data_IF_221566215207
#
_entry.id   IF_221566215207
#
_cell.length_a   1.000
_cell.length_b   1.000
_cell.length_c   1.000
_cell.angle_alpha   90.00
_cell.angle_beta   90.00
_cell.angle_gamma   90.00
#
_symmetry.space_group_name_H-M   'P 1'
#
loop_
_entity.id
_entity.type
_entity.pdbx_description
1 polymer ?
#
# COMPACT_ATOMS: atom_id res chain seq x y z
N UNK A 1 -58.03 29.81 28.52
CA UNK A 1 -57.64 30.89 29.53
C UNK A 1 -56.26 31.17 28.74
N UNK A 2 -56.16 32.51 28.43
CA UNK A 2 -55.87 33.35 27.70
C UNK A 2 -54.18 33.38 27.43
N UNK A 3 -53.49 33.18 26.54
CA UNK A 3 -51.97 33.54 26.49
C UNK A 3 -51.51 34.97 26.16
N UNK A 4 -50.60 35.75 26.59
CA UNK A 4 -50.00 36.69 26.82
C UNK A 4 -48.69 36.80 27.15
N UNK A 5 -47.83 37.30 26.32
CA UNK A 5 -47.69 38.38 25.29
C UNK A 5 -46.28 38.27 24.23
N UNK A 6 -46.23 37.89 22.60
CA UNK A 6 -46.13 38.92 22.10
C UNK A 6 -45.22 40.36 22.68
N UNK A 7 -44.17 40.48 21.46
CA UNK A 7 -43.70 41.54 21.06
C UNK A 7 -43.04 41.32 19.42
N UNK A 8 -43.18 41.97 18.86
CA UNK A 8 -42.87 41.89 17.29
C UNK A 8 -41.89 42.92 17.23
N UNK A 9 -41.61 43.53 16.23
CA UNK A 9 -40.90 44.30 15.18
C UNK A 9 -39.07 44.73 15.41
N UNK A 10 -38.41 44.75 14.15
CA UNK A 10 -39.02 45.20 13.07
C UNK A 10 -37.53 44.74 12.02
N UNK A 11 -37.76 44.15 10.29
CA UNK A 11 -37.41 44.99 9.20
C UNK A 11 -36.88 46.13 9.23
N UNK A 12 -35.77 46.47 8.33
CA UNK A 12 -34.97 46.59 7.22
C UNK A 12 -33.56 46.75 7.38
N UNK A 13 -32.97 46.49 6.34
CA UNK A 13 -31.97 47.48 5.29
C UNK A 13 -31.47 45.68 4.68
N UNK A 14 -32.16 45.73 3.59
CA UNK A 14 -31.86 46.03 2.10
C UNK A 14 -30.11 45.77 1.64
N UNK A 15 -29.59 44.66 1.23
CA UNK A 15 -29.64 44.66 -0.18
C UNK A 15 -27.90 46.01 -1.09
N UNK A 16 -27.20 45.26 -1.05
CA UNK A 16 -26.17 45.97 -1.85
C UNK A 16 -24.71 45.67 -1.74
N UNK A 17 -24.07 44.67 -1.62
CA UNK A 17 -22.52 44.52 -2.13
C UNK A 17 -22.11 43.68 -2.95
N UNK A 18 -22.53 43.13 -4.06
CA UNK A 18 -22.10 42.31 -4.95
C UNK A 18 -21.14 43.07 -5.10
N UNK A 19 -19.40 42.56 -5.19
CA UNK A 19 -18.24 42.90 -5.44
C UNK A 19 -17.13 42.91 -3.97
N UNK A 20 -16.77 41.52 -4.19
CA UNK A 20 -15.59 41.38 -3.84
C UNK A 20 -15.44 39.73 -4.37
N UNK A 21 -15.66 39.61 -5.72
CA UNK A 21 -14.84 38.74 -6.48
C UNK A 21 -13.59 39.20 -6.81
N UNK A 22 -12.79 38.36 -7.25
CA UNK A 22 -11.39 39.26 -7.78
C UNK A 22 -10.62 39.39 -6.33
N UNK A 23 -9.63 38.33 -6.03
CA UNK A 23 -8.10 38.81 -5.69
C UNK A 23 -7.34 37.70 -4.59
N UNK A 24 -7.77 36.53 -5.22
CA UNK A 24 -6.58 35.49 -4.84
C UNK A 24 -6.51 34.63 -5.70
N UNK A 25 -6.47 35.29 -7.29
CA UNK A 25 -5.35 34.54 -8.26
C UNK A 25 -3.97 34.67 -7.65
N UNK A 26 -3.59 33.03 -6.81
CA UNK A 26 -2.61 32.57 -6.78
C UNK A 26 -2.00 32.22 -7.71
N UNK A 27 -1.44 32.53 -9.17
CA UNK A 27 -0.65 32.21 -9.65
C UNK A 27 -0.28 30.50 -9.95
N UNK A 28 -0.65 30.13 -10.71
CA UNK A 28 0.01 28.82 -11.59
C UNK A 28 1.38 28.50 -11.32
N UNK A 29 1.40 27.55 -9.86
CA UNK A 29 2.84 26.33 -10.19
C UNK A 29 2.34 25.65 -11.02
N UNK A 30 2.32 25.75 -12.76
CA UNK A 30 2.63 25.19 -13.48
C UNK A 30 3.08 23.72 -12.80
N UNK A 31 2.38 22.75 -12.97
CA UNK A 31 2.80 21.55 -12.42
C UNK A 31 3.49 20.59 -13.54
N UNK A 32 4.61 20.94 -13.78
CA UNK A 32 5.55 20.60 -14.97
C UNK A 32 5.92 19.33 -14.91
N UNK A 33 5.11 18.33 -13.99
CA UNK A 33 5.31 16.93 -13.93
C UNK A 33 4.55 16.21 -14.65
N UNK A 34 3.22 16.75 -15.12
CA UNK A 34 2.34 15.85 -15.72
C UNK A 34 1.28 16.54 -17.36
N UNK A 35 1.39 15.70 -17.78
CA UNK A 35 0.19 16.09 -18.79
C UNK A 35 -1.15 16.14 -18.24
N UNK A 36 -1.88 16.77 -19.08
CA UNK A 36 -3.25 16.61 -19.35
C UNK A 36 -3.92 15.32 -19.36
N UNK A 37 -3.10 14.13 -19.66
CA UNK A 37 -4.06 13.15 -19.84
C UNK A 37 -3.86 12.24 -18.43
N UNK A 38 -2.52 12.23 -17.81
CA UNK A 38 -2.28 11.97 -17.07
C UNK A 38 -3.05 12.27 -15.65
N UNK A 39 -3.47 13.51 -15.41
CA UNK A 39 -3.95 13.99 -13.96
C UNK A 39 -5.94 13.85 -14.48
N UNK A 40 -6.46 13.40 -15.27
CA UNK A 40 -7.60 13.08 -15.83
C UNK A 40 -7.87 11.12 -15.80
N UNK A 41 -6.67 11.20 -15.89
CA UNK A 41 -6.09 9.28 -15.80
C UNK A 41 -6.23 9.29 -13.86
N UNK A 42 -5.77 9.90 -13.12
CA UNK A 42 -5.43 9.63 -11.97
C UNK A 42 -6.91 10.33 -11.32
N UNK A 43 -7.83 11.52 -11.96
CA UNK A 43 -9.19 11.30 -11.32
C UNK A 43 -10.35 10.44 -11.66
N UNK A 44 -10.05 9.95 -12.84
CA UNK A 44 -10.63 8.95 -13.10
C UNK A 44 -10.68 7.73 -12.55
N UNK A 45 -9.36 7.64 -11.91
CA UNK A 45 -9.17 6.43 -10.40
C UNK A 45 -10.22 7.27 -9.26
N UNK A 46 -10.32 8.01 -9.36
CA UNK A 46 -10.58 8.33 -7.82
C UNK A 46 -9.61 9.13 -6.73
N UNK A 47 -8.32 9.56 -7.23
CA UNK A 47 -7.53 10.42 -6.82
C UNK A 47 -8.29 12.14 -6.28
N UNK A 48 -7.64 12.13 -5.42
CA UNK A 48 -8.48 13.79 -5.01
C UNK A 48 -7.23 14.76 -5.64
N UNK A 49 -7.85 15.91 -6.35
CA UNK A 49 -7.07 17.07 -6.79
C UNK A 49 -5.90 16.99 -5.98
N UNK A 50 -5.84 17.05 -4.53
CA UNK A 50 -4.73 17.85 -3.97
C UNK A 50 -3.34 16.49 -3.73
N UNK A 51 -4.10 15.02 -3.80
CA UNK A 51 -3.13 13.80 -4.65
C UNK A 51 -2.25 13.98 -5.65
N UNK A 52 -3.30 14.40 -7.09
CA UNK A 52 -2.93 14.54 -7.94
C UNK A 52 -1.25 15.63 -8.37
N UNK A 53 -1.91 16.76 -7.77
CA UNK A 53 -0.79 17.79 -7.71
C UNK A 53 0.58 17.43 -6.71
N UNK A 54 0.24 16.91 -5.78
CA UNK A 54 1.69 16.41 -5.48
C UNK A 54 2.66 15.50 -6.02
N UNK A 55 1.73 14.46 -6.89
CA UNK A 55 2.11 13.43 -7.73
C UNK A 55 3.09 14.41 -8.67
N UNK A 56 2.45 15.30 -9.56
CA UNK A 56 2.58 16.10 -10.60
C UNK A 56 3.62 17.09 -10.02
N UNK A 57 3.99 17.26 -8.67
CA UNK A 57 4.93 18.66 -8.13
C UNK A 57 6.80 18.11 -7.82
N UNK A 58 7.02 16.72 -8.20
CA UNK A 58 7.65 16.18 -8.11
C UNK A 58 8.95 16.30 -9.10
N UNK A 59 10.06 17.00 -8.87
CA UNK A 59 10.71 17.87 -9.56
C UNK A 59 11.49 16.64 -10.06
N UNK A 60 11.19 16.31 -11.55
CA UNK A 60 11.99 15.10 -12.54
C UNK A 60 12.89 15.93 -13.25
N UNK A 61 14.56 15.84 -13.01
CA UNK A 61 15.54 16.58 -13.27
C UNK A 61 15.42 16.33 -15.02
N UNK A 62 15.03 17.09 -16.34
CA UNK A 62 14.98 16.69 -17.49
C UNK A 62 16.62 17.06 -18.01
N UNK A 63 16.47 16.55 -18.79
CA UNK A 63 17.92 16.99 -19.42
C UNK A 63 17.41 17.80 -20.97
N UNK A 64 18.05 18.81 -21.74
CA UNK A 64 16.89 19.60 -22.38
C UNK A 64 16.67 18.74 -23.62
N UNK A 65 15.46 19.81 -23.81
CA UNK A 65 14.49 19.52 -24.90
C UNK A 65 14.90 18.95 -26.22
N UNK A 66 14.24 18.06 -26.92
CA UNK A 66 13.95 17.67 -28.24
C UNK A 66 12.62 17.47 -28.51
N UNK A 67 11.42 18.05 -29.58
CA UNK A 67 9.92 18.36 -29.18
C UNK A 67 9.51 16.74 -29.79
N UNK A 68 8.73 15.90 -28.73
CA UNK A 68 8.14 14.86 -28.50
C UNK A 68 6.63 15.04 -29.37
N UNK A 69 6.69 15.02 -30.22
CA UNK A 69 5.16 14.17 -30.37
C UNK A 69 4.80 12.92 -29.16
N UNK A 70 3.46 13.23 -29.10
CA UNK A 70 2.61 12.34 -28.25
C UNK A 70 2.47 10.27 -28.53
N UNK A 71 3.18 10.20 -27.87
CA UNK A 71 2.54 8.35 -27.30
C UNK A 71 2.39 8.38 -25.90
N UNK A 72 1.21 7.72 -25.65
CA UNK A 72 1.42 7.07 -24.21
C UNK A 72 2.30 6.40 -23.86
N UNK A 73 3.05 6.81 -22.89
CA UNK A 73 4.00 5.61 -22.56
C UNK A 73 3.40 4.44 -21.54
N UNK A 74 3.37 3.41 -22.41
CA UNK A 74 2.29 2.35 -21.72
C UNK A 74 3.64 2.12 -20.76
N UNK A 75 3.80 2.35 -19.28
CA UNK A 75 4.85 1.40 -18.43
C UNK A 75 4.69 0.08 -18.69
N UNK A 76 6.12 0.03 -18.05
CA UNK A 76 6.68 -1.72 -18.81
C UNK A 76 5.79 -2.48 -17.80
N UNK A 77 5.30 -3.28 -18.20
CA UNK A 77 4.48 -4.43 -17.36
C UNK A 77 4.97 -5.10 -16.07
N UNK A 78 6.51 -4.92 -16.15
CA UNK A 78 6.97 -4.79 -14.53
C UNK A 78 6.89 -3.73 -13.58
N UNK A 79 6.61 -2.50 -14.08
CA UNK A 79 6.26 -1.50 -13.10
C UNK A 79 4.94 -1.46 -12.67
N UNK A 80 3.78 -2.04 -13.60
CA UNK A 80 2.47 -2.13 -13.74
C UNK A 80 2.24 -3.08 -12.31
N UNK A 81 2.94 -4.64 -12.45
CA UNK A 81 2.98 -5.77 -11.95
C UNK A 81 3.61 -5.00 -10.47
N UNK A 82 4.61 -4.53 -10.55
CA UNK A 82 4.86 -3.37 -9.30
C UNK A 82 4.28 -2.32 -8.03
N UNK A 83 3.53 -1.40 -9.17
CA UNK A 83 2.82 -0.85 -8.41
C UNK A 83 1.21 -1.51 -7.68
N UNK A 84 1.13 -2.66 -8.77
CA UNK A 84 -0.30 -3.43 -7.86
C UNK A 84 0.30 -4.57 -6.88
N UNK A 85 1.31 -4.99 -6.78
CA UNK A 85 1.96 -6.03 -5.37
C UNK A 85 2.32 -5.27 -4.60
N UNK A 86 2.73 -3.80 -4.70
CA UNK A 86 3.15 -3.16 -3.89
C UNK A 86 2.01 -2.93 -2.88
N UNK A 87 0.37 -2.40 -3.45
CA UNK A 87 -0.38 -2.31 -3.53
C UNK A 87 -1.26 -3.34 -2.70
N UNK A 88 -1.33 -4.54 -3.11
CA UNK A 88 -2.19 -5.71 -2.82
C UNK A 88 -1.76 -6.80 -1.41
N UNK A 89 -0.12 -6.68 -1.65
CA UNK A 89 0.47 -7.50 -0.40
C UNK A 89 0.22 -6.88 0.87
N UNK A 90 0.21 -7.11 2.20
CA UNK A 90 0.30 -6.83 3.06
C UNK A 90 1.46 -6.76 3.96
N UNK A 91 2.54 -5.72 3.00
CA UNK A 91 3.83 -6.04 3.57
C UNK A 91 4.37 -4.53 3.06
N UNK A 92 5.52 -4.34 3.92
CA UNK A 92 6.42 -2.95 3.37
C UNK A 92 7.32 -2.97 2.06
N UNK A 93 8.41 -1.87 1.33
CA UNK A 93 8.97 -2.39 0.54
C UNK A 93 9.20 -3.17 -0.29
N UNK A 94 7.45 -3.63 -0.86
CA UNK A 94 7.85 -4.23 -2.21
C UNK A 94 8.39 -4.43 -3.39
N UNK A 95 8.83 -4.79 -3.76
CA UNK A 95 9.71 -4.62 -4.83
C UNK A 95 10.28 -6.05 -5.78
N UNK A 96 9.58 -6.11 -7.03
CA UNK A 96 9.39 -7.26 -7.90
C UNK A 96 10.86 -6.96 -8.99
N UNK A 97 11.03 -7.51 -9.79
CA UNK A 97 12.20 -8.09 -10.61
C UNK A 97 11.91 -9.01 -11.67
N UNK A 98 12.59 -9.71 -12.74
CA UNK A 98 12.48 -11.04 -13.50
C UNK A 98 12.60 -11.69 -12.98
N UNK A 99 13.29 -11.98 -11.68
CA UNK A 99 14.08 -13.40 -11.02
C UNK A 99 13.10 -13.30 -9.50
N UNK A 100 12.89 -12.45 -9.03
CA UNK A 100 13.00 -12.03 -7.53
C UNK A 100 11.59 -11.36 -7.22
N UNK A 101 10.75 -11.65 -6.03
CA UNK A 101 9.93 -10.79 -5.08
C UNK A 101 10.72 -10.25 -3.72
N UNK A 102 11.06 -9.32 -3.54
CA UNK A 102 11.34 -8.65 -1.76
C UNK A 102 10.59 -8.33 -1.19
N UNK A 103 10.06 -8.21 0.20
CA UNK A 103 8.85 -7.52 0.46
C UNK A 103 9.50 -7.80 2.28
N UNK A 104 9.09 -6.95 2.86
CA UNK A 104 9.19 -6.52 4.40
C UNK A 104 8.31 -6.65 4.98
N UNK A 105 8.19 -7.94 5.89
CA UNK A 105 6.63 -7.86 6.79
C UNK A 105 6.81 -8.53 8.12
N UNK A 106 5.92 -7.89 8.73
CA UNK A 106 6.13 -8.72 10.44
C UNK A 106 5.69 -10.09 10.65
N UNK A 107 6.57 -11.13 10.92
CA UNK A 107 6.18 -12.67 10.87
C UNK A 107 6.47 -12.37 12.69
N UNK A 108 5.04 -13.35 12.92
CA UNK A 108 5.14 -13.64 14.53
C UNK A 108 5.18 -15.28 14.73
N UNK A 109 5.40 -15.51 16.06
CA UNK A 109 5.32 -16.87 16.42
C UNK A 109 4.96 -16.99 17.53
N UNK A 110 3.99 -18.11 17.66
CA UNK A 110 3.42 -18.36 19.35
C UNK A 110 5.07 -19.34 20.12
N UNK A 111 5.20 -19.06 21.68
CA UNK A 111 5.89 -20.11 21.81
C UNK A 111 5.03 -20.52 23.45
N UNK A 112 5.92 -21.08 24.33
CA UNK A 112 5.70 -21.59 24.96
C UNK A 112 4.38 -22.04 26.31
N UNK A 113 4.03 -22.21 26.86
CA UNK A 113 2.93 -22.94 27.61
C UNK A 113 1.64 -21.49 27.18
N UNK A 114 0.49 -22.09 27.51
CA UNK A 114 -0.81 -20.99 27.84
C UNK A 114 -0.38 -20.51 29.20
N UNK A 115 -0.72 -19.04 29.06
CA UNK A 115 -0.63 -18.36 30.56
C UNK A 115 -1.95 -18.36 31.51
N UNK A 116 -2.27 -17.85 32.73
CA UNK A 116 -3.25 -18.25 33.60
C UNK A 116 -4.54 -17.70 33.00
N UNK A 117 -4.44 -17.13 31.29
CA UNK A 117 -5.58 -16.47 30.96
C UNK A 117 -5.78 -17.52 29.75
N UNK A 118 -5.11 -18.67 29.61
CA UNK A 118 -4.70 -19.32 28.36
C UNK A 118 -4.52 -18.92 27.02
N UNK A 119 -3.40 -17.74 27.32
CA UNK A 119 -3.22 -17.11 25.74
C UNK A 119 -1.66 -18.07 25.88
N UNK A 120 -1.46 -17.97 24.83
CA UNK A 120 -0.16 -18.51 24.27
C UNK A 120 0.66 -17.00 24.46
N UNK A 121 2.31 -16.77 24.49
CA UNK A 121 3.12 -16.12 24.07
C UNK A 121 3.14 -16.14 22.68
N UNK A 122 3.18 -14.68 22.03
CA UNK A 122 3.49 -14.58 20.61
C UNK A 122 4.73 -13.50 20.67
N UNK A 123 5.86 -13.57 19.97
CA UNK A 123 6.83 -13.19 19.39
C UNK A 123 7.40 -12.39 17.93
N UNK A 124 7.11 -11.34 17.48
CA UNK A 124 7.08 -10.94 16.42
C UNK A 124 8.66 -10.32 16.04
N UNK A 125 8.80 -10.56 14.74
CA UNK A 125 10.23 -9.89 13.75
C UNK A 125 9.61 -8.89 12.62
N UNK A 126 10.12 -7.82 12.57
CA UNK A 126 10.14 -7.87 11.02
C UNK A 126 11.31 -8.32 10.46
N UNK A 127 11.03 -9.10 9.25
CA UNK A 127 11.10 -9.51 8.34
C UNK A 127 11.20 -8.89 6.79
N UNK A 128 12.81 -9.32 6.50
CA UNK A 128 12.58 -9.05 4.77
C UNK A 128 12.63 -10.12 4.31
N UNK A 129 11.70 -11.02 3.59
CA UNK A 129 11.84 -12.13 2.72
C UNK A 129 11.59 -11.82 1.23
N UNK A 130 12.56 -12.76 0.62
CA UNK A 130 13.00 -12.54 -0.85
C UNK A 130 12.86 -14.19 -1.25
N UNK A 131 11.69 -13.76 -2.19
CA UNK A 131 11.32 -15.33 -2.83
C UNK A 131 12.02 -15.09 -4.10
N UNK A 132 12.56 -15.99 -4.85
CA UNK A 132 12.95 -16.61 -5.92
C UNK A 132 12.39 -16.84 -6.85
N UNK A 133 12.09 -16.77 -8.36
CA UNK A 133 11.08 -17.00 -8.94
C UNK A 133 11.07 -18.06 -9.22
N UNK A 134 12.41 -18.47 -9.98
CA UNK A 134 13.18 -20.43 -10.33
C UNK A 134 12.64 -21.38 -9.68
N UNK A 135 11.44 -22.20 -10.21
CA UNK A 135 11.33 -23.14 -9.38
C UNK A 135 10.19 -23.18 -8.30
N UNK A 136 9.23 -21.92 -8.53
CA UNK A 136 8.63 -21.68 -7.23
C UNK A 136 7.16 -22.14 -7.25
N UNK A 137 6.89 -22.56 -6.19
CA UNK A 137 5.61 -23.47 -6.79
C UNK A 137 4.28 -22.70 -5.58
N UNK A 138 3.10 -21.87 -5.99
CA UNK A 138 2.31 -21.98 -5.43
C UNK A 138 1.26 -23.23 -5.05
N UNK A 139 1.18 -23.31 -3.73
CA UNK A 139 0.66 -24.30 -3.05
C UNK A 139 -0.18 -24.59 -2.44
N UNK A 140 -1.19 -23.24 -2.03
CA UNK A 140 -1.83 -23.01 -1.41
C UNK A 140 -2.74 -21.33 -1.29
N UNK A 141 -3.65 -21.51 -1.86
CA UNK A 141 -4.39 -20.21 -2.20
C UNK A 141 -5.27 -20.01 -0.81
N UNK A 142 -5.50 -18.68 -0.32
CA UNK A 142 -6.31 -18.19 1.15
C UNK A 142 -6.95 -17.10 1.30
N UNK A 143 -8.38 -17.20 0.89
CA UNK A 143 -8.95 -16.13 0.91
C UNK A 143 -9.45 -15.43 1.84
N UNK A 144 -8.65 -15.87 3.28
CA UNK A 144 -8.84 -15.43 4.80
C UNK A 144 -10.16 -15.02 4.79
N UNK A 145 -10.54 -14.87 5.97
CA UNK A 145 -12.27 -14.82 6.37
C UNK A 145 -12.03 -13.68 7.10
N UNK A 146 -13.29 -12.50 6.86
CA UNK A 146 -13.42 -11.42 6.59
C UNK A 146 -12.92 -10.29 8.30
N UNK A 147 -13.20 -11.74 9.40
CA UNK A 147 -13.16 -11.27 10.72
C UNK A 147 -12.34 -11.91 11.38
N UNK A 148 -11.48 -13.32 10.79
CA UNK A 148 -10.66 -14.45 11.70
C UNK A 148 -9.45 -14.38 11.24
N UNK A 149 -9.20 -14.47 9.67
CA UNK A 149 -7.84 -14.73 9.28
C UNK A 149 -8.03 -13.80 7.71
N UNK A 150 -6.25 -13.14 7.71
CA UNK A 150 -5.89 -12.60 6.61
C UNK A 150 -6.09 -13.56 5.72
N UNK A 151 -6.00 -13.05 4.29
CA UNK A 151 -5.64 -13.15 2.91
C UNK A 151 -4.33 -13.79 3.23
N UNK A 152 -3.84 -15.01 2.22
CA UNK A 152 -2.43 -15.19 1.87
C UNK A 152 -2.70 -16.45 0.83
N UNK A 153 -0.97 -16.47 0.52
CA UNK A 153 -0.82 -17.70 -0.67
C UNK A 153 0.91 -17.89 -0.11
N UNK A 154 0.15 -19.78 0.09
CA UNK A 154 1.67 -20.11 0.52
C UNK A 154 2.26 -20.63 -0.92
N UNK A 155 3.83 -20.43 -0.56
CA UNK A 155 4.70 -20.96 -1.77
C UNK A 155 5.76 -21.56 -1.37
N UNK A 156 6.48 -22.10 -1.92
CA UNK A 156 7.14 -23.58 -1.93
C UNK A 156 8.61 -22.82 -2.80
N UNK A 157 9.64 -23.06 -2.25
CA UNK A 157 10.73 -22.56 -3.67
C UNK A 157 12.20 -22.35 -3.02
N UNK A 158 12.97 -21.52 -3.44
CA UNK A 158 13.99 -21.04 -2.98
C UNK A 158 13.81 -19.38 -2.20
N UNK A 159 13.51 -19.54 -1.15
CA UNK A 159 13.38 -18.19 -0.12
C UNK A 159 14.18 -18.03 0.90
N UNK A 160 14.70 -16.74 1.14
CA UNK A 160 15.40 -16.22 2.00
C UNK A 160 15.12 -15.36 3.00
N UNK A 161 14.96 -15.44 4.03
CA UNK A 161 14.71 -14.20 5.18
C UNK A 161 15.62 -13.48 6.23
N UNK A 162 15.41 -12.17 5.95
CA UNK A 162 16.64 -11.63 6.95
C UNK A 162 16.08 -10.66 8.04
N UNK A 163 15.93 -10.71 9.04
CA UNK A 163 15.64 -9.94 10.30
C UNK A 163 16.18 -8.97 10.47
N UNK A 164 15.06 -7.73 10.41
CA UNK A 164 15.60 -6.09 10.42
C UNK A 164 15.07 -6.04 12.10
N UNK A 165 16.39 -5.64 12.28
CA UNK A 165 16.60 -4.52 13.96
C UNK A 165 15.77 -5.50 15.07
N UNK A 166 16.43 -6.87 14.66
CA UNK A 166 15.92 -7.59 15.84
C UNK A 166 16.65 -7.41 17.07
N UNK A 167 17.68 -6.90 17.28
CA UNK A 167 17.25 -6.12 18.51
C UNK A 167 16.52 -5.35 19.53
N UNK A 168 15.57 -4.55 18.64
CA UNK A 168 14.54 -4.54 19.16
C UNK A 168 13.63 -5.26 20.01
N UNK A 169 13.63 -6.36 19.42
CA UNK A 169 12.77 -7.92 20.31
C UNK A 169 13.15 -7.39 21.40
N UNK A 170 12.80 -8.58 22.79
CA UNK A 170 13.18 -8.56 23.50
C UNK A 170 14.24 -9.49 23.81
N UNK A 171 15.02 -9.86 24.81
CA UNK A 171 16.17 -10.88 24.65
C UNK A 171 15.89 -12.27 24.51
N UNK A 172 15.07 -12.94 25.62
CA UNK A 172 13.99 -13.94 25.51
C UNK A 172 13.56 -14.40 24.29
N UNK A 173 12.50 -13.57 23.30
CA UNK A 173 11.59 -13.64 22.27
C UNK A 173 12.87 -13.47 21.28
N UNK A 174 13.66 -12.91 21.12
CA UNK A 174 14.66 -13.30 20.05
C UNK A 174 14.79 -14.75 19.71
N UNK A 175 15.22 -15.31 20.98
CA UNK A 175 15.80 -16.72 20.65
C UNK A 175 14.67 -17.93 20.12
N UNK A 176 13.53 -17.47 20.58
CA UNK A 176 12.21 -18.17 19.86
C UNK A 176 12.19 -17.67 18.62
N UNK A 177 12.26 -16.53 18.49
CA UNK A 177 11.79 -16.28 17.10
C UNK A 177 13.11 -16.59 16.04
N UNK A 178 14.43 -16.69 16.41
CA UNK A 178 15.04 -17.45 15.46
C UNK A 178 15.26 -18.90 15.61
N UNK A 179 14.81 -19.35 16.26
CA UNK A 179 14.55 -20.63 16.46
C UNK A 179 13.23 -21.02 15.63
N UNK A 180 12.06 -20.30 15.72
CA UNK A 180 11.03 -20.97 14.72
C UNK A 180 11.10 -19.95 13.63
N UNK A 181 11.65 -19.24 13.08
CA UNK A 181 11.60 -18.65 11.73
C UNK A 181 12.98 -18.89 11.38
N UNK A 182 13.01 -20.31 10.77
CA UNK A 182 14.75 -20.19 10.00
C UNK A 182 15.08 -18.92 8.80
N UNK A 183 16.10 -18.55 8.45
CA UNK A 183 16.42 -17.72 7.19
C UNK A 183 16.07 -18.08 6.00
N UNK A 184 16.46 -20.00 6.22
CA UNK A 184 16.21 -20.36 4.31
C UNK A 184 15.15 -21.20 4.79
N UNK A 185 13.74 -20.20 4.89
CA UNK A 185 12.52 -21.49 4.94
C UNK A 185 12.44 -22.57 3.69
N UNK A 186 11.76 -23.23 3.67
CA UNK A 186 11.37 -23.87 2.34
C UNK A 186 9.96 -23.89 1.96
N UNK A 187 8.89 -22.90 2.99
CA UNK A 187 7.64 -22.48 2.14
C UNK A 187 7.14 -21.13 3.65
N UNK A 188 6.67 -20.20 2.74
CA UNK A 188 6.33 -18.89 3.55
C UNK A 188 4.98 -18.22 2.63
N UNK A 189 4.31 -18.02 4.03
CA UNK A 189 2.74 -17.23 3.45
C UNK A 189 3.39 -16.04 3.08
N UNK A 190 2.82 -15.91 2.03
CA UNK A 190 2.82 -14.36 1.83
C UNK A 190 1.52 -13.57 1.67
N UNK A 191 1.58 -12.05 2.63
CA UNK A 191 0.20 -12.02 3.46
C UNK A 191 -0.23 -10.54 2.41
N UNK A 192 -1.55 -10.99 1.92
CA UNK A 192 -2.52 -10.03 1.20
C UNK A 192 -3.45 -9.01 1.92
N UNK A 193 -3.30 -7.81 1.66
CA UNK A 193 -4.22 -6.84 2.08
C UNK A 193 -5.66 -7.51 1.48
N UNK A 194 -6.37 -7.34 3.15
CA UNK A 194 -8.02 -7.55 3.23
C UNK A 194 -8.47 -6.74 1.99
N UNK A 195 -9.68 -7.43 1.15
CA UNK A 195 -10.52 -7.35 0.10
C UNK A 195 -9.90 -7.48 -1.20
N UNK A 196 -8.63 -7.37 -1.65
CA UNK A 196 -7.79 -8.20 -2.75
C UNK A 196 -8.04 -9.69 -2.36
N UNK A 197 -8.41 -10.23 -3.66
CA UNK A 197 -8.68 -11.33 -4.46
C UNK A 197 -7.43 -12.46 -4.42
N UNK A 198 -6.43 -13.38 -3.24
CA UNK A 198 -5.61 -13.43 -3.39
C UNK A 198 -5.23 -14.49 -4.63
N UNK A 199 -6.22 -14.60 -5.14
CA UNK A 199 -6.30 -15.56 -6.62
C UNK A 199 -5.27 -14.61 -7.74
N UNK A 200 -6.18 -13.57 -8.32
CA UNK A 200 -5.67 -12.36 -8.90
C UNK A 200 -3.67 -12.09 -8.38
N UNK A 201 -3.67 -11.89 -7.29
CA UNK A 201 -2.33 -12.22 -6.75
C UNK A 201 -1.65 -13.09 -7.16
N UNK A 202 -2.12 -14.28 -7.05
CA UNK A 202 -1.01 -15.26 -7.28
C UNK A 202 -1.06 -15.34 -8.67
N UNK A 203 -2.30 -15.34 -9.81
CA UNK A 203 -1.76 -15.27 -11.31
C UNK A 203 -0.66 -14.05 -11.33
N UNK A 204 -0.74 -12.86 -11.47
CA UNK A 204 0.35 -12.15 -11.33
C UNK A 204 1.55 -12.21 -11.37
N UNK A 205 1.96 -12.56 -10.10
CA UNK A 205 3.54 -13.94 -9.50
C UNK A 205 3.55 -14.67 -10.70
N UNK A 206 2.30 -15.54 -11.47
CA UNK A 206 2.58 -16.80 -12.21
C UNK A 206 3.63 -16.56 -13.15
N UNK A 207 3.61 -15.07 -13.71
CA UNK A 207 3.74 -14.05 -15.01
C UNK A 207 5.36 -14.47 -14.97
N UNK A 208 6.20 -14.81 -13.60
CA UNK A 208 7.63 -14.11 -13.42
C UNK A 208 7.95 -15.61 -13.20
N UNK A 209 7.31 -16.94 -12.74
CA UNK A 209 7.84 -18.03 -12.71
C UNK A 209 7.88 -18.78 -13.41
N UNK A 210 9.68 -19.27 -14.04
CA UNK A 210 10.27 -19.87 -14.97
C UNK A 210 10.40 -21.22 -14.35
#
# INVERSE_FOLDING_TARGET
>A
MKPLFHTKLSTKTTAALLAVFSLFFSTELLASGCSKADIEFYLQKGFTHEQVTKLCSIPTAAPAAAPYQGQPQQGSPESVDQAYLAAALDANNVTINQNRLSYTSKECVEYGPPNNTDLIEEACANTTVTVNFAGLKIRKISNGFFLIKDAQFLVEGDLKREFLNLNKVRRQDKSEVVRLLPTNPKRVNIPIRRGIDPEEVAQRIRKYIR
#
